data_IF_253430921623
#
_entry.id   IF_253430921623
#
_cell.length_a   1.000
_cell.length_b   1.000
_cell.length_c   1.000
_cell.angle_alpha   90.00
_cell.angle_beta   90.00
_cell.angle_gamma   90.00
#
_symmetry.space_group_name_H-M   'P 1'
#
loop_
_entity.id
_entity.type
_entity.pdbx_description
1 polymer ?
#
# COMPACT_ATOMS: atom_id res chain seq x y z
N UNK A 1 18.20 -26.48 -24.40
CA UNK A 1 18.05 -25.28 -24.17
C UNK A 1 16.90 -24.53 -23.74
N UNK A 2 16.34 -24.56 -22.61
CA UNK A 2 14.89 -24.99 -21.75
C UNK A 2 14.88 -23.31 -21.61
N UNK A 3 13.75 -23.58 -22.68
CA UNK A 3 12.83 -22.00 -22.22
C UNK A 3 12.05 -21.98 -20.96
N UNK A 4 12.96 -21.31 -20.12
CA UNK A 4 12.13 -20.64 -18.68
C UNK A 4 10.96 -19.45 -19.02
N UNK A 5 9.90 -20.37 -19.13
CA UNK A 5 8.71 -19.83 -19.09
C UNK A 5 8.08 -18.74 -17.73
N UNK A 6 8.40 -17.37 -18.64
CA UNK A 6 8.23 -16.75 -17.30
C UNK A 6 6.38 -17.03 -17.05
N UNK A 7 6.29 -17.71 -15.85
CA UNK A 7 5.12 -17.64 -15.11
C UNK A 7 4.76 -16.18 -15.00
N UNK A 8 3.66 -15.95 -15.71
CA UNK A 8 2.64 -14.85 -15.83
C UNK A 8 2.30 -14.71 -14.54
N UNK A 9 2.48 -13.27 -13.54
CA UNK A 9 1.61 -13.23 -12.64
C UNK A 9 0.37 -12.90 -12.89
N UNK A 10 -0.79 -13.72 -12.06
CA UNK A 10 -2.17 -13.81 -12.05
C UNK A 10 -2.65 -12.09 -11.97
N UNK A 11 -3.43 -11.56 -12.66
CA UNK A 11 -3.47 -9.83 -12.23
C UNK A 11 -4.39 -9.38 -10.88
N UNK A 12 -3.69 -8.46 -10.29
CA UNK A 12 -5.43 -8.01 -9.46
C UNK A 12 -6.42 -7.98 -9.84
N UNK A 13 -7.35 -7.99 -8.73
CA UNK A 13 -9.07 -7.88 -9.27
C UNK A 13 -8.76 -6.16 -9.73
N UNK A 14 -8.12 -5.26 -9.15
CA UNK A 14 -7.96 -3.86 -9.60
C UNK A 14 -7.66 -3.98 -11.32
N UNK A 15 -6.82 -4.72 -11.79
CA UNK A 15 -6.55 -4.69 -12.95
C UNK A 15 -7.31 -5.60 -13.96
N UNK A 16 -8.50 -6.22 -13.27
CA UNK A 16 -9.27 -7.19 -13.53
C UNK A 16 -10.65 -5.98 -14.35
N UNK A 17 -11.22 -5.27 -12.84
CA UNK A 17 -12.04 -4.02 -13.04
C UNK A 17 -12.08 -3.21 -14.12
N UNK A 18 -10.86 -2.56 -14.18
CA UNK A 18 -10.43 -1.67 -15.18
C UNK A 18 -9.87 -2.05 -16.39
N UNK A 19 -10.03 -3.05 -16.71
CA UNK A 19 -10.23 -3.84 -18.27
C UNK A 19 -11.63 -4.24 -18.29
N UNK A 20 -12.35 -4.42 -17.25
CA UNK A 20 -14.25 -4.28 -17.75
C UNK A 20 -14.43 -2.90 -18.05
N UNK A 21 -13.55 -1.87 -17.07
CA UNK A 21 -14.50 -0.23 -16.92
C UNK A 21 -13.22 0.45 -17.13
N UNK A 22 -13.06 0.47 -18.20
CA UNK A 22 -11.77 1.90 -18.52
C UNK A 22 -12.15 3.12 -17.79
N UNK A 23 -13.50 3.65 -17.41
CA UNK A 23 -13.67 4.80 -16.69
C UNK A 23 -13.20 4.67 -15.22
N UNK A 24 -12.91 3.36 -14.80
CA UNK A 24 -13.46 3.09 -13.68
C UNK A 24 -12.15 4.27 -12.51
N UNK A 25 -10.99 3.86 -13.41
CA UNK A 25 -9.76 4.69 -12.63
C UNK A 25 -9.94 6.21 -12.94
N UNK A 26 -10.29 6.63 -13.77
CA UNK A 26 -10.65 8.04 -13.69
C UNK A 26 -11.44 8.62 -12.88
N UNK A 27 -13.11 7.80 -12.73
CA UNK A 27 -13.73 8.18 -11.95
C UNK A 27 -13.20 7.74 -9.90
N UNK A 28 -11.84 6.87 -10.03
CA UNK A 28 -11.85 6.72 -8.61
C UNK A 28 -10.92 7.79 -8.52
N UNK A 29 -10.18 8.72 -9.00
CA UNK A 29 -9.12 9.78 -9.27
C UNK A 29 -10.17 11.15 -8.68
N UNK A 30 -11.70 11.72 -9.62
CA UNK A 30 -12.42 12.46 -9.50
C UNK A 30 -12.99 12.55 -8.05
N UNK A 31 -13.60 10.87 -7.13
CA UNK A 31 -13.90 11.09 -6.19
C UNK A 31 -13.67 11.54 -4.83
N UNK A 32 -11.69 11.49 -5.24
CA UNK A 32 -10.46 12.21 -4.30
C UNK A 32 -10.80 13.51 -4.55
N UNK A 33 -10.34 13.77 -5.57
CA UNK A 33 -10.85 15.10 -5.63
C UNK A 33 -11.59 16.03 -4.91
N UNK A 34 -13.09 15.69 -5.41
CA UNK A 34 -14.34 16.15 -5.00
C UNK A 34 -14.46 15.83 -3.27
N UNK A 35 -13.84 15.19 -2.72
CA UNK A 35 -13.94 15.01 -1.02
C UNK A 35 -12.60 15.43 -0.51
N UNK A 36 -11.76 15.92 -1.53
CA UNK A 36 -10.82 16.77 -0.86
C UNK A 36 -11.05 18.35 -1.06
N UNK A 37 -12.04 19.10 -2.09
CA UNK A 37 -12.38 20.11 -2.19
C UNK A 37 -13.70 20.15 -1.20
N UNK A 38 -14.56 19.05 -0.81
CA UNK A 38 -15.26 19.32 0.15
C UNK A 38 -14.72 19.80 1.18
N UNK A 39 -13.70 19.66 1.73
CA UNK A 39 -13.01 19.35 2.98
C UNK A 39 -12.79 18.31 3.73
N UNK A 40 -13.24 17.06 3.44
CA UNK A 40 -12.78 15.83 4.14
C UNK A 40 -11.78 16.03 4.92
N UNK A 41 -11.50 15.28 5.84
CA UNK A 41 -9.95 15.15 6.29
C UNK A 41 -9.54 13.45 5.40
N UNK A 42 -9.07 13.64 4.63
CA UNK A 42 -8.72 12.45 3.82
C UNK A 42 -7.03 12.15 4.51
N UNK A 43 -6.52 12.38 6.01
CA UNK A 43 -5.10 12.50 6.28
C UNK A 43 -5.17 11.44 7.57
N UNK A 44 -5.86 10.46 7.94
CA UNK A 44 -6.33 9.63 8.95
C UNK A 44 -4.78 9.09 8.93
N UNK A 45 -4.85 8.08 7.86
CA UNK A 45 -3.82 6.70 7.51
C UNK A 45 -2.06 7.96 7.72
N UNK A 46 -1.94 8.80 7.00
CA UNK A 46 -0.78 9.69 6.84
C UNK A 46 -0.60 9.93 8.54
N UNK A 47 -1.15 10.48 9.12
CA UNK A 47 -1.16 10.68 10.68
C UNK A 47 -0.76 10.17 11.63
N UNK A 48 -1.17 8.68 11.09
CA UNK A 48 -0.77 7.18 12.22
C UNK A 48 0.45 6.93 11.35
N UNK A 49 1.18 7.09 10.38
CA UNK A 49 2.23 7.06 10.06
C UNK A 49 3.73 7.76 10.35
N UNK A 50 2.81 9.08 10.09
CA UNK A 50 3.90 9.81 10.77
C UNK A 50 4.31 9.48 11.86
N UNK A 51 3.30 9.31 13.28
CA UNK A 51 4.01 9.14 14.25
C UNK A 51 4.20 7.67 14.32
N UNK A 52 4.45 6.53 14.08
CA UNK A 52 5.20 5.42 13.81
C UNK A 52 6.79 6.18 13.33
N UNK A 53 7.18 7.09 12.94
CA UNK A 53 8.58 6.85 12.13
C UNK A 53 9.32 8.27 13.06
N UNK A 54 10.68 8.50 12.78
CA UNK A 54 11.22 9.76 12.71
C UNK A 54 10.98 10.74 11.87
N UNK A 55 11.31 11.63 11.99
CA UNK A 55 11.58 12.93 11.48
C UNK A 55 12.51 12.45 10.22
N UNK A 56 11.97 12.75 8.87
CA UNK A 56 12.49 12.50 8.02
C UNK A 56 12.78 11.36 6.99
N UNK A 57 11.74 10.37 7.44
CA UNK A 57 11.70 9.20 7.15
C UNK A 57 12.14 8.79 5.83
N UNK A 58 12.17 7.62 5.86
CA UNK A 58 12.00 7.20 3.94
C UNK A 58 10.68 6.31 4.07
N UNK A 59 9.98 6.56 3.29
CA UNK A 59 8.11 5.61 3.06
C UNK A 59 8.04 5.45 2.13
N UNK A 60 7.78 4.15 1.54
CA UNK A 60 7.05 3.30 0.57
C UNK A 60 5.80 3.53 0.95
N UNK A 61 5.07 4.17 0.02
CA UNK A 61 3.07 4.05 -0.20
C UNK A 61 2.88 3.02 -1.13
N UNK A 62 3.08 1.95 -1.06
CA UNK A 62 2.47 0.47 -1.45
C UNK A 62 1.02 0.36 -2.00
N UNK A 63 0.74 0.76 -3.16
CA UNK A 63 -0.73 1.03 -3.84
C UNK A 63 -0.80 2.20 -3.61
N UNK A 64 -0.52 3.34 -3.84
CA UNK A 64 -0.73 4.25 -3.50
C UNK A 64 -1.77 5.62 -4.03
N UNK A 65 -2.34 4.87 -4.99
CA UNK A 65 -3.79 4.98 -5.82
C UNK A 65 -2.72 6.73 -6.40
N UNK A 66 -4.18 7.43 -6.35
CA UNK A 66 -3.87 8.89 -6.98
C UNK A 66 -2.99 10.02 -5.66
N UNK A 67 -2.15 9.12 -4.90
CA UNK A 67 -0.77 9.70 -3.98
C UNK A 67 -1.61 10.58 -2.88
N UNK A 68 -2.77 10.25 -2.19
CA UNK A 68 -3.53 10.95 -0.97
C UNK A 68 -1.93 10.58 0.10
N UNK A 69 -2.10 9.34 0.46
CA UNK A 69 -1.29 9.45 1.63
C UNK A 69 0.23 9.58 1.77
N UNK A 70 0.75 9.16 0.26
CA UNK A 70 2.17 9.76 0.40
C UNK A 70 2.04 11.12 0.10
N UNK A 71 1.38 11.95 -0.65
CA UNK A 71 1.54 13.29 -0.47
C UNK A 71 1.13 14.11 0.98
N UNK A 72 0.38 13.79 1.52
CA UNK A 72 0.40 14.23 3.20
C UNK A 72 1.44 13.69 3.95
N UNK A 73 2.45 12.87 3.99
CA UNK A 73 3.46 12.26 4.10
C UNK A 73 4.92 13.00 3.74
N UNK A 74 4.61 13.70 2.41
CA UNK A 74 5.56 14.27 1.64
C UNK A 74 5.65 15.40 2.55
N UNK A 75 4.12 16.08 2.73
CA UNK A 75 4.21 17.39 3.58
C UNK A 75 4.87 17.45 4.70
N UNK A 76 4.59 16.56 5.65
CA UNK A 76 5.25 16.41 6.99
C UNK A 76 6.78 16.11 6.83
N UNK A 77 7.28 16.43 5.74
CA UNK A 77 8.77 16.22 5.60
C UNK A 77 9.12 15.18 5.37
N UNK A 78 8.93 14.19 4.80
CA UNK A 78 8.86 12.50 4.96
C UNK A 78 9.81 12.39 3.31
N UNK A 79 10.93 11.45 3.08
CA UNK A 79 11.10 11.02 1.79
C UNK A 79 9.82 10.14 1.37
N UNK A 80 9.18 10.55 -0.05
CA UNK A 80 8.65 9.15 -0.57
C UNK A 80 8.41 8.69 -1.47
N UNK A 81 8.30 7.25 -1.62
CA UNK A 81 8.32 6.52 -3.14
C UNK A 81 7.17 6.17 -2.96
N UNK A 82 6.04 6.37 -3.86
CA UNK A 82 4.62 5.67 -3.67
C UNK A 82 4.57 4.65 -5.33
N UNK A 83 3.62 3.11 -5.17
CA UNK A 83 4.06 2.68 -6.27
C UNK A 83 2.60 1.66 -6.55
N UNK A 84 2.07 2.13 -7.59
CA UNK A 84 0.96 1.62 -7.82
C UNK A 84 0.54 0.89 -9.27
N UNK A 85 0.04 0.31 -9.51
CA UNK A 85 -0.42 -0.89 -10.77
C UNK A 85 -0.68 -0.14 -11.72
N UNK A 86 -1.72 0.72 -11.63
CA UNK A 86 -2.92 1.98 -12.44
C UNK A 86 -1.68 3.22 -12.72
N UNK A 87 -1.53 3.09 -14.13
CA UNK A 87 -0.75 4.31 -14.78
C UNK A 87 -1.70 5.84 -15.18
N UNK A 88 -2.90 5.39 -14.51
CA UNK A 88 -3.73 6.36 -14.69
C UNK A 88 -3.85 7.26 -13.29
N UNK A 89 -3.88 6.28 -12.31
CA UNK A 89 -3.62 6.57 -11.12
C UNK A 89 -2.62 7.60 -10.55
N UNK A 90 -1.49 6.87 -11.32
CA UNK A 90 0.26 7.21 -11.04
C UNK A 90 0.21 8.58 -11.77
N UNK A 91 -0.53 8.72 -13.24
CA UNK A 91 -0.49 10.02 -13.60
C UNK A 91 -1.35 11.13 -12.76
N UNK A 92 -2.41 11.02 -12.33
CA UNK A 92 -2.78 11.48 -11.10
C UNK A 92 -1.94 12.16 -9.99
N UNK A 93 -1.35 11.31 -9.60
CA UNK A 93 -0.43 11.44 -8.07
C UNK A 93 0.39 12.24 -8.79
N UNK A 94 1.18 11.87 -9.93
CA UNK A 94 2.22 13.16 -10.96
C UNK A 94 1.62 14.41 -10.90
N UNK A 95 0.08 14.79 -11.32
CA UNK A 95 0.11 15.85 -11.46
C UNK A 95 -0.39 16.73 -10.36
N UNK A 96 -1.52 16.32 -9.64
CA UNK A 96 -1.82 16.92 -8.50
C UNK A 96 -0.96 16.85 -6.74
N UNK A 97 -0.05 15.95 -7.06
CA UNK A 97 1.06 15.95 -6.05
C UNK A 97 2.31 15.50 -6.34
N UNK A 98 3.02 17.03 -6.55
CA UNK A 98 4.36 17.27 -7.12
C UNK A 98 5.40 16.74 -6.02
N UNK A 99 6.43 15.99 -5.85
CA UNK A 99 7.58 15.93 -4.74
C UNK A 99 8.05 14.77 -4.09
N UNK A 100 6.80 13.37 -4.12
CA UNK A 100 7.20 12.34 -4.27
C UNK A 100 7.54 11.66 -5.51
N UNK A 101 8.36 10.08 -5.31
CA UNK A 101 8.43 9.59 -6.68
C UNK A 101 7.62 8.96 -6.70
N UNK A 102 6.37 9.03 -8.07
CA UNK A 102 5.41 7.64 -8.38
C UNK A 102 5.50 7.11 -9.39
N UNK A 103 5.22 6.16 -8.93
CA UNK A 103 5.89 4.58 -9.79
C UNK A 103 4.82 4.11 -10.40
N UNK A 104 4.65 3.44 -11.79
CA UNK A 104 3.63 2.17 -12.22
C UNK A 104 4.64 1.07 -11.77
N UNK A 105 4.18 0.43 -11.17
CA UNK A 105 4.04 -1.31 -10.82
C UNK A 105 3.29 -1.98 -10.14
N UNK A 106 3.95 -3.23 -10.44
CA UNK A 106 2.66 -4.39 -9.77
C UNK A 106 3.60 -4.90 -8.45
N UNK A 107 3.45 -4.44 -7.31
CA UNK A 107 3.23 -5.18 -6.11
C UNK A 107 4.00 -6.61 -5.87
N UNK A 108 3.72 -7.30 -6.62
CA UNK A 108 3.98 -8.90 -6.88
C UNK A 108 5.23 -8.80 -7.39
N UNK A 109 5.54 -8.21 -7.88
CA UNK A 109 6.85 -7.76 -8.82
C UNK A 109 7.49 -6.48 -8.45
N UNK A 110 7.44 -6.48 -7.42
CA UNK A 110 8.52 -5.29 -6.59
C UNK A 110 9.97 -4.87 -6.39
N UNK A 111 10.46 -4.44 -7.08
CA UNK A 111 11.96 -4.57 -7.45
C UNK A 111 12.66 -2.92 -7.42
N UNK A 112 12.10 -2.12 -6.23
CA UNK A 112 12.78 -0.96 -6.49
C UNK A 112 14.20 -0.52 -6.58
N UNK A 113 15.22 -1.49 -6.02
CA UNK A 113 17.08 -1.22 -6.59
C UNK A 113 16.66 -1.83 -7.70
N UNK A 114 16.70 -2.34 -8.63
CA UNK A 114 16.39 -2.63 -9.95
C UNK A 114 16.07 -1.31 -10.84
N UNK A 115 15.43 -0.22 -9.66
CA UNK A 115 15.02 1.15 -10.31
C UNK A 115 15.38 2.57 -9.75
N UNK A 116 16.76 1.58 -9.52
CA UNK A 116 17.57 2.66 -8.47
C UNK A 116 17.63 3.20 -7.39
N UNK A 117 16.15 3.28 -6.38
CA UNK A 117 16.04 3.03 -5.10
C UNK A 117 16.67 1.51 -4.54
N UNK A 118 18.23 2.10 -4.24
CA UNK A 118 18.72 0.83 -3.13
C UNK A 118 18.66 0.94 -1.97
N UNK A 119 18.16 2.47 -1.16
CA UNK A 119 18.15 2.25 0.30
C UNK A 119 16.65 1.77 0.58
N UNK A 120 16.47 0.97 1.83
CA UNK A 120 15.65 0.44 2.45
C UNK A 120 14.73 1.67 3.40
N UNK A 121 13.30 1.27 3.65
CA UNK A 121 12.16 2.09 4.06
C UNK A 121 12.24 1.68 5.83
N UNK A 122 11.98 3.16 6.14
CA UNK A 122 11.48 3.48 7.65
C UNK A 122 10.33 2.67 8.05
N UNK A 123 9.32 3.16 7.11
CA UNK A 123 8.01 2.07 6.68
C UNK A 123 7.71 2.09 5.46
N UNK A 124 7.09 1.14 5.74
CA UNK A 124 5.80 0.96 4.31
C UNK A 124 4.85 0.77 5.15
N UNK A 125 3.46 1.71 4.05
CA UNK A 125 2.06 1.97 4.22
C UNK A 125 1.60 1.31 2.51
N UNK A 126 0.32 0.51 3.40
CA UNK A 126 -0.55 -0.65 2.24
C UNK A 126 -1.97 0.09 3.30
N UNK A 127 -2.79 1.23 2.67
CA UNK A 127 -3.85 1.36 2.92
C UNK A 127 -4.82 1.67 1.76
N UNK A 128 -6.14 1.68 1.90
CA UNK A 128 -7.20 1.94 0.95
C UNK A 128 -7.90 0.58 0.33
N UNK A 129 -7.60 -0.64 1.14
CA UNK A 129 -7.90 -1.99 0.86
C UNK A 129 -7.04 -2.37 -0.36
N UNK A 130 -6.03 -2.25 -0.54
CA UNK A 130 -4.80 -2.91 -1.19
C UNK A 130 -4.62 -4.37 -1.12
N UNK A 131 -4.79 -4.66 -0.08
CA UNK A 131 -4.50 -6.06 -0.04
C UNK A 131 -5.64 -7.37 -0.50
N UNK A 132 -6.70 -6.77 -0.41
CA UNK A 132 -7.74 -7.59 -0.65
C UNK A 132 -7.78 -7.37 -2.64
N UNK A 133 -7.14 -6.48 -3.21
CA UNK A 133 -7.11 -6.34 -4.63
C UNK A 133 -6.34 -7.50 -5.22
N UNK A 134 -5.36 -7.96 -3.86
CA UNK A 134 -4.04 -8.75 -4.51
C UNK A 134 -4.37 -10.11 -4.81
N UNK A 135 -4.27 -10.51 -6.31
CA UNK A 135 -4.11 -11.70 -6.21
C UNK A 135 -4.36 -13.01 -5.29
N UNK A 136 -4.63 -13.75 -4.76
CA UNK A 136 -4.70 -14.67 -3.77
C UNK A 136 -3.28 -15.22 -3.99
N UNK A 137 -3.00 -15.90 -5.17
CA UNK A 137 -1.62 -16.74 -5.28
C UNK A 137 0.06 -15.94 -5.25
N UNK A 138 -0.54 -14.27 -5.43
CA UNK A 138 0.89 -13.09 -4.70
C UNK A 138 0.48 -12.46 -3.59
N UNK A 139 -0.14 -12.74 -2.44
CA UNK A 139 -0.37 -11.97 -1.22
C UNK A 139 0.77 -12.35 -0.45
N UNK A 140 1.65 -13.58 -0.42
CA UNK A 140 2.39 -13.83 0.47
C UNK A 140 3.57 -13.28 -0.09
N UNK A 141 4.11 -13.70 -1.39
CA UNK A 141 4.79 -12.66 -2.48
C UNK A 141 5.30 -11.53 -2.25
N UNK A 142 3.88 -10.61 -2.05
CA UNK A 142 3.96 -9.10 -1.80
C UNK A 142 4.31 -8.72 -0.46
N UNK A 143 3.48 -9.77 0.55
CA UNK A 143 4.74 -8.87 2.30
C UNK A 143 6.08 -9.67 2.18
N UNK A 144 6.42 -10.73 1.12
CA UNK A 144 7.67 -10.99 1.23
C UNK A 144 8.59 -9.77 0.64
N UNK A 145 8.01 -9.18 -0.14
CA UNK A 145 8.72 -8.04 -1.33
C UNK A 145 8.56 -6.89 0.07
N UNK A 146 7.73 -6.66 0.62
CA UNK A 146 7.71 -5.37 1.54
C UNK A 146 8.71 -5.63 2.55
N UNK A 147 8.98 -6.78 2.91
CA UNK A 147 9.99 -7.14 4.38
C UNK A 147 11.20 -6.89 3.68
N UNK A 148 11.30 -7.30 2.42
CA UNK A 148 12.92 -6.87 1.62
C UNK A 148 13.64 -5.44 1.52
N UNK A 149 12.09 -4.85 1.54
CA UNK A 149 12.21 -3.33 0.91
C UNK A 149 12.14 -2.90 2.41
N UNK A 150 12.34 -3.05 3.77
CA UNK A 150 12.75 -2.48 4.70
C UNK A 150 14.05 -2.27 5.11
N UNK A 151 14.27 -1.60 6.07
CA UNK A 151 15.41 -1.23 6.63
C UNK A 151 15.33 -2.23 7.99
N UNK A 152 16.53 -2.51 8.68
CA UNK A 152 16.70 -2.41 10.10
C UNK A 152 15.97 -2.14 11.26
N UNK A 153 14.69 -2.39 11.96
CA UNK A 153 14.11 -1.70 12.80
C UNK A 153 12.53 -0.93 11.57
N UNK A 154 12.78 -1.05 10.71
CA UNK A 154 11.53 -0.62 9.67
C UNK A 154 10.03 -1.43 9.95
N UNK A 155 8.74 -0.86 10.07
CA UNK A 155 7.81 -1.56 10.29
C UNK A 155 6.92 -1.49 8.94
N UNK A 156 5.87 -2.17 8.25
CA UNK A 156 4.84 -1.83 7.46
C UNK A 156 3.26 -1.64 8.72
N UNK A 157 2.69 -0.88 7.67
CA UNK A 157 0.93 -0.75 8.09
C UNK A 157 0.50 -0.67 7.57
N UNK A 158 -0.25 -1.68 7.18
CA UNK A 158 -1.29 -2.62 6.23
C UNK A 158 -2.74 -2.13 6.96
N UNK A 159 -3.39 -1.40 6.15
CA UNK A 159 -5.23 -1.17 6.57
C UNK A 159 -6.16 -1.86 5.66
N UNK A 160 -7.19 -2.56 6.48
CA UNK A 160 -7.98 -3.42 5.41
C UNK A 160 -9.49 -3.73 5.86
N UNK A 161 -10.45 -3.02 5.08
CA UNK A 161 -11.87 -3.74 5.64
C UNK A 161 -12.33 -5.08 5.19
N UNK A 162 -13.34 -5.53 6.10
CA UNK A 162 -13.27 -7.43 6.30
C UNK A 162 -14.45 -7.08 5.13
N UNK A 163 -14.74 -8.49 4.46
CA UNK A 163 -16.28 -9.13 3.89
C UNK A 163 -15.61 -8.17 2.43
N UNK A 164 -14.50 -8.80 1.96
CA UNK A 164 -13.49 -8.18 0.65
C UNK A 164 -12.43 -9.93 0.00
N UNK A 165 -13.19 -10.76 0.53
CA UNK A 165 -12.40 -11.97 0.15
C UNK A 165 -11.16 -12.51 0.29
N UNK A 166 -10.71 -11.70 1.69
CA UNK A 166 -9.43 -11.96 2.36
C UNK A 166 -9.82 -11.26 4.06
N UNK A 167 -10.05 -12.46 4.55
CA UNK A 167 -10.48 -12.68 6.34
C UNK A 167 -8.74 -11.89 7.02
N UNK A 168 -9.20 -11.76 8.01
CA UNK A 168 -8.14 -10.82 8.44
C UNK A 168 -6.97 -11.94 9.02
N UNK A 169 -7.98 -13.31 9.66
CA UNK A 169 -6.57 -14.44 10.01
C UNK A 169 -6.17 -14.67 8.68
N UNK A 170 -6.93 -14.87 7.50
CA UNK A 170 -6.08 -15.44 6.29
C UNK A 170 -4.51 -14.57 6.04
N UNK A 171 -5.02 -13.33 6.39
CA UNK A 171 -3.93 -12.46 6.24
C UNK A 171 -3.02 -11.75 7.52
N UNK A 172 -3.05 -12.59 8.35
CA UNK A 172 -2.11 -12.55 9.44
C UNK A 172 -1.75 -14.05 9.41
N UNK A 173 -1.96 -15.44 8.84
CA UNK A 173 -1.04 -16.49 8.50
C UNK A 173 -0.31 -16.09 7.44
N UNK A 174 -0.71 -15.61 6.27
CA UNK A 174 0.23 -14.83 4.83
C UNK A 174 1.05 -14.40 5.89
N UNK A 175 1.17 -12.76 6.47
CA UNK A 175 2.15 -12.30 7.31
C UNK A 175 3.07 -13.31 8.13
N UNK A 176 2.94 -14.05 8.77
CA UNK A 176 3.24 -15.17 9.68
C UNK A 176 4.49 -15.93 8.83
N UNK A 177 3.73 -16.66 7.10
CA UNK A 177 4.45 -17.00 6.21
C UNK A 177 5.34 -15.89 5.69
N UNK A 178 5.00 -14.97 5.31
CA UNK A 178 6.32 -14.05 4.90
C UNK A 178 7.32 -13.65 5.77
N UNK A 179 7.21 -14.20 7.15
CA UNK A 179 8.44 -13.81 8.46
C UNK A 179 8.09 -12.62 8.94
N UNK A 180 6.98 -12.32 8.73
CA UNK A 180 6.47 -10.72 9.48
C UNK A 180 5.36 -11.16 10.52
N UNK A 181 5.79 -10.41 11.56
CA UNK A 181 5.18 -10.55 13.12
C UNK A 181 4.20 -9.26 13.22
N UNK A 182 3.17 -9.28 13.47
CA UNK A 182 1.79 -8.58 13.72
C UNK A 182 1.65 -8.14 15.05
N UNK A 183 2.60 -7.35 15.49
CA UNK A 183 2.59 -6.69 17.05
C UNK A 183 1.88 -5.85 17.43
N UNK A 184 0.97 -5.45 16.25
CA UNK A 184 0.30 -4.42 16.91
C UNK A 184 -1.35 -4.46 15.93
N UNK A 185 -2.63 -4.95 16.14
CA UNK A 185 -3.37 -4.81 16.03
C UNK A 185 -4.94 -3.90 16.11
N UNK A 186 -4.93 -3.06 15.40
CA UNK A 186 -6.45 -2.15 15.56
C UNK A 186 -7.18 -2.24 14.75
N UNK A 187 -8.95 -1.38 14.83
CA UNK A 187 -9.61 -1.90 14.00
C UNK A 187 -9.54 -0.46 13.27
N UNK A 188 -8.99 0.88 13.66
CA UNK A 188 -8.96 1.93 12.80
C UNK A 188 -7.95 2.67 12.96
N UNK A 189 -7.31 3.74 11.90
CA UNK A 189 -6.40 4.78 11.85
C UNK A 189 -5.85 5.60 13.00
N UNK A 190 -6.83 5.77 13.49
CA UNK A 190 -7.11 6.31 14.52
C UNK A 190 -6.71 5.44 16.36
N UNK A 191 -6.24 4.20 16.26
CA UNK A 191 -5.98 3.67 17.31
C UNK A 191 -7.06 2.88 18.53
N UNK A 192 -8.23 2.73 17.49
CA UNK A 192 -8.77 1.80 18.50
C UNK A 192 -8.01 0.68 18.21
N UNK A 193 -8.26 -0.19 19.53
CA UNK A 193 -8.00 -1.94 19.95
C UNK A 193 -8.91 -2.71 18.79
N UNK A 194 -7.91 -3.44 18.36
CA UNK A 194 -8.64 -4.33 17.60
C UNK A 194 -9.65 -5.84 18.12
N UNK A 195 -11.00 -5.93 17.64
CA UNK A 195 -11.49 -6.91 18.50
C UNK A 195 -11.80 -8.25 17.08
N UNK A 196 -12.53 -9.29 17.64
CA UNK A 196 -13.36 -10.28 16.64
C UNK A 196 -14.78 -9.54 15.99
N UNK A 197 -15.09 -8.53 16.56
CA UNK A 197 -16.03 -7.59 15.93
C UNK A 197 -16.17 -6.72 15.30
N UNK A 198 -14.29 -6.13 15.11
CA UNK A 198 -14.16 -5.43 14.24
C UNK A 198 -14.17 -5.25 12.45
N UNK A 199 -14.69 -4.88 12.19
CA UNK A 199 -14.83 -4.30 10.56
C UNK A 199 -13.82 -4.17 9.58
N UNK A 200 -12.75 -3.32 10.47
CA UNK A 200 -11.52 -3.26 9.78
C UNK A 200 -10.39 -3.41 10.55
N UNK A 201 -9.42 -3.80 9.69
CA UNK A 201 -8.08 -4.13 10.57
C UNK A 201 -7.07 -3.18 10.02
N UNK A 202 -6.05 -2.47 10.99
CA UNK A 202 -4.67 -2.02 10.94
C UNK A 202 -3.39 -3.07 11.40
N UNK A 203 -3.09 -3.33 10.62
CA UNK A 203 -2.09 -4.32 11.63
C UNK A 203 -0.44 -3.22 11.32
N UNK A 204 -0.15 -3.74 11.99
CA UNK A 204 1.54 -3.10 12.16
C UNK A 204 2.37 -4.02 12.66
N UNK A 205 3.20 -4.86 11.25
CA UNK A 205 4.15 -5.57 11.01
C UNK A 205 5.56 -5.59 11.14
N UNK A 206 6.18 -6.63 11.82
CA UNK A 206 7.79 -6.47 11.92
C UNK A 206 8.40 -7.58 11.01
N UNK A 207 9.56 -7.33 10.65
CA UNK A 207 10.92 -8.51 10.24
C UNK A 207 10.80 -9.66 11.60
#
# INVERSE_FOLDING_TARGET
MSDAGVEEVDPSRWVEITRENPDHSSWYVERFRTMAAAGDDLDGESRFVDAMVARRARILDAGCGPGRVGSALARAGHEVVGVDVDPVLIAAAEQDHPGPRWLVGDLAELDLPARGITEGFDAIVCAGNVMPFLAPSTRVTVLERFRRHLRPGGRIAVGFGAGREYDFDEFLADAERAGLDAGVLLESWDLRPFTHASEFLVAILTP
#
